data_IF_099768054075
#
_entry.id   IF_099768054075
#
_cell.length_a   1.000
_cell.length_b   1.000
_cell.length_c   1.000
_cell.angle_alpha   90.00
_cell.angle_beta   90.00
_cell.angle_gamma   90.00
#
_symmetry.space_group_name_H-M   'P 1'
#
loop_
_entity.id
_entity.type
_entity.pdbx_description
1 polymer ?
#
# COMPACT_ATOMS: atom_id res chain seq x y z
N UNK A 1 -8.28 -8.66 -7.10
CA UNK A 1 -8.13 -8.12 -8.53
C UNK A 1 -7.16 -8.04 -8.84
N UNK A 2 -6.56 -6.66 -7.82
CA UNK A 2 -5.11 -6.22 -8.56
C UNK A 2 -3.72 -7.02 -8.79
N UNK A 3 -3.74 -8.02 -7.98
CA UNK A 3 -2.79 -8.89 -7.91
C UNK A 3 -2.97 -10.02 -9.18
N UNK A 4 -4.02 -10.14 -9.72
CA UNK A 4 -4.57 -11.25 -11.34
C UNK A 4 -3.77 -10.36 -12.19
N UNK A 5 -3.95 -8.77 -12.35
CA UNK A 5 -3.67 -8.19 -13.22
C UNK A 5 -2.58 -7.95 -13.39
N UNK A 6 -1.55 -7.73 -12.16
CA UNK A 6 0.02 -7.68 -12.18
C UNK A 6 0.42 -9.44 -12.92
N UNK A 7 0.27 -10.25 -12.46
CA UNK A 7 0.29 -11.52 -13.43
C UNK A 7 -0.02 -11.24 -14.89
N UNK A 8 -0.48 -10.38 -15.25
CA UNK A 8 -0.75 -10.36 -16.68
C UNK A 8 0.15 -10.06 -17.59
N UNK A 9 0.62 -8.96 -16.97
CA UNK A 9 2.35 -8.45 -17.42
C UNK A 9 3.29 -9.47 -16.97
N UNK A 10 3.63 -9.65 -15.50
CA UNK A 10 4.57 -10.80 -15.10
C UNK A 10 4.53 -12.08 -16.16
N UNK A 11 3.82 -12.72 -16.38
CA UNK A 11 3.69 -14.03 -17.37
C UNK A 11 4.30 -13.26 -18.66
N UNK A 12 4.13 -12.11 -19.14
CA UNK A 12 4.53 -12.20 -20.66
C UNK A 12 6.03 -11.66 -20.37
N UNK A 13 6.50 -11.86 -19.40
CA UNK A 13 8.12 -11.08 -18.79
C UNK A 13 8.23 -9.62 -18.96
N UNK A 14 6.63 -9.05 -19.12
CA UNK A 14 6.67 -7.47 -18.70
C UNK A 14 6.45 -7.09 -17.22
N UNK A 15 7.62 -7.43 -16.53
CA UNK A 15 7.36 -6.65 -14.92
C UNK A 15 7.58 -5.19 -14.79
N UNK A 16 8.77 -4.85 -15.49
CA UNK A 16 9.40 -3.76 -15.39
C UNK A 16 7.97 -2.65 -16.26
N UNK A 17 7.23 -3.25 -17.17
CA UNK A 17 6.36 -2.46 -18.12
C UNK A 17 4.97 -2.55 -17.20
N UNK A 18 4.91 -3.05 -16.22
CA UNK A 18 3.49 -3.59 -15.11
C UNK A 18 3.41 -1.30 -14.71
N UNK A 19 1.86 -1.34 -15.59
CA UNK A 19 1.36 0.25 -15.21
C UNK A 19 1.16 0.46 -13.53
N UNK A 20 0.78 -0.80 -12.93
CA UNK A 20 0.86 -1.02 -11.69
C UNK A 20 1.78 -0.37 -10.51
N UNK A 21 2.07 0.51 -9.88
CA UNK A 21 3.18 0.33 -8.92
C UNK A 21 2.41 0.12 -7.44
N UNK A 22 2.95 -0.84 -6.66
CA UNK A 22 2.49 -0.98 -5.21
C UNK A 22 2.69 -0.91 -4.36
N UNK A 23 2.46 0.32 -3.01
CA UNK A 23 3.22 0.98 -1.94
C UNK A 23 2.26 -0.04 -0.61
N UNK A 24 3.60 -0.64 -0.41
CA UNK A 24 2.77 -1.04 1.38
C UNK A 24 3.24 0.62 2.22
N UNK A 25 2.41 1.37 2.67
CA UNK A 25 2.86 2.24 3.89
C UNK A 25 2.28 2.09 5.21
N UNK A 26 3.14 1.56 6.01
CA UNK A 26 2.73 1.59 7.25
C UNK A 26 3.44 2.10 8.57
N UNK A 27 2.94 2.43 9.85
CA UNK A 27 3.23 3.37 10.89
C UNK A 27 3.82 2.42 11.45
N UNK A 28 3.83 0.45 11.59
CA UNK A 28 4.68 -0.02 12.24
C UNK A 28 6.29 -0.41 11.55
N UNK A 29 6.68 -0.60 12.48
CA UNK A 29 8.07 -1.06 12.32
C UNK A 29 8.58 -2.27 11.64
N UNK A 30 9.54 -2.58 10.62
CA UNK A 30 9.57 -3.21 9.91
C UNK A 30 9.76 -5.01 11.10
N UNK A 31 10.87 -4.76 11.61
CA UNK A 31 10.86 -5.60 12.82
C UNK A 31 9.51 -6.33 13.29
N UNK A 32 8.84 -5.39 13.83
CA UNK A 32 7.91 -6.17 14.67
C UNK A 32 6.66 -6.86 13.94
N UNK A 33 6.44 -6.18 12.34
CA UNK A 33 5.69 -6.65 10.99
C UNK A 33 5.93 -6.88 9.76
N UNK A 34 6.86 -6.54 9.39
CA UNK A 34 7.58 -6.83 7.82
C UNK A 34 7.32 -8.20 6.91
N UNK A 35 7.80 -9.05 7.98
CA UNK A 35 8.20 -10.25 7.25
C UNK A 35 6.52 -11.20 7.14
N UNK A 36 5.47 -10.82 8.17
CA UNK A 36 4.23 -10.87 7.75
C UNK A 36 3.18 -10.56 6.91
N UNK A 37 3.48 -8.86 6.99
CA UNK A 37 2.74 -8.73 5.98
C UNK A 37 3.08 -8.90 4.49
N UNK A 38 4.24 -8.92 4.21
CA UNK A 38 4.80 -9.25 3.24
C UNK A 38 4.70 -10.73 2.72
N UNK A 39 4.81 -11.53 3.44
CA UNK A 39 3.93 -12.74 3.66
C UNK A 39 2.69 -12.85 3.22
N UNK A 40 1.55 -12.05 3.76
CA UNK A 40 0.32 -11.97 3.68
C UNK A 40 0.22 -11.92 2.20
N UNK A 41 0.76 -10.88 1.51
CA UNK A 41 0.02 -9.81 0.67
C UNK A 41 0.73 -11.00 -1.06
N UNK A 42 1.68 -11.54 -0.19
CA UNK A 42 2.19 -12.56 -1.16
C UNK A 42 1.36 -13.65 -1.27
N UNK A 43 1.02 -14.15 -0.35
CA UNK A 43 -0.14 -15.25 -0.39
C UNK A 43 -1.39 -15.51 -0.93
N UNK A 44 -1.48 -14.06 -0.72
CA UNK A 44 -2.81 -13.53 -1.69
C UNK A 44 -2.60 -13.25 -3.16
N UNK A 45 -1.01 -13.39 -3.91
CA UNK A 45 -0.67 -13.24 -5.30
C UNK A 45 -0.94 -11.84 -5.32
N UNK A 46 -0.33 -11.04 -4.40
CA UNK A 46 -0.35 -9.50 -4.82
C UNK A 46 1.07 -8.99 -4.24
N UNK A 47 2.01 -9.03 -5.39
CA UNK A 47 3.08 -8.40 -4.93
C UNK A 47 3.45 -6.49 -4.66
N UNK A 48 4.37 -6.55 -3.82
CA UNK A 48 4.52 -5.40 -3.28
C UNK A 48 5.74 -4.61 -4.70
N UNK A 49 5.73 -3.42 -4.66
CA UNK A 49 7.06 -2.77 -5.02
C UNK A 49 7.91 -2.15 -4.55
N UNK A 50 7.44 -1.40 -3.79
CA UNK A 50 7.88 -0.60 -2.01
C UNK A 50 7.85 -0.81 -0.84
N UNK A 51 8.27 -0.77 0.38
CA UNK A 51 7.95 -1.41 1.44
C UNK A 51 8.26 -0.21 2.16
N UNK A 52 7.20 0.37 2.63
CA UNK A 52 7.74 1.63 3.94
C UNK A 52 7.06 1.78 4.93
N UNK A 53 8.13 0.92 6.18
CA UNK A 53 8.03 1.47 7.15
C UNK A 53 8.10 2.50 8.41
N UNK A 54 7.58 2.96 8.86
CA UNK A 54 7.37 4.73 8.97
C UNK A 54 8.02 4.13 11.17
N UNK A 55 7.57 3.45 11.67
CA UNK A 55 8.20 3.31 13.04
C UNK A 55 7.25 4.45 13.92
N UNK A 56 6.41 5.00 13.47
CA UNK A 56 5.08 5.67 14.03
C UNK A 56 5.50 7.07 13.26
N UNK A 57 6.35 7.76 12.70
CA UNK A 57 6.33 8.53 11.98
C UNK A 57 5.30 8.80 11.41
N UNK A 58 4.43 10.18 10.45
CA UNK A 58 3.68 10.37 10.05
C UNK A 58 3.33 10.13 8.37
N UNK A 59 2.82 9.65 7.56
CA UNK A 59 2.48 8.69 6.55
C UNK A 59 2.53 10.43 5.33
N UNK A 60 1.74 11.19 5.86
CA UNK A 60 1.54 12.31 4.85
C UNK A 60 2.86 12.90 3.91
N UNK A 61 4.19 13.34 4.49
CA UNK A 61 5.24 13.94 3.73
C UNK A 61 5.65 12.53 2.80
N UNK A 62 5.28 11.07 3.48
CA UNK A 62 5.96 10.18 2.61
C UNK A 62 5.03 9.99 1.14
N UNK A 63 3.47 10.29 1.37
CA UNK A 63 2.36 9.94 0.27
C UNK A 63 2.71 11.55 -0.74
N UNK A 64 3.04 12.57 -0.13
CA UNK A 64 3.28 13.56 -0.90
C UNK A 64 4.67 13.36 -2.00
N UNK A 65 5.62 12.52 -1.88
CA UNK A 65 6.60 12.01 -2.13
C UNK A 65 6.65 10.94 -3.50
N UNK A 66 5.75 10.06 -3.03
CA UNK A 66 5.28 9.11 -3.68
C UNK A 66 4.04 9.55 -4.87
N UNK A 67 3.25 10.59 -4.59
CA UNK A 67 2.36 10.49 -5.26
C UNK A 67 1.56 9.84 -5.97
N UNK A 68 0.41 8.60 -4.91
CA UNK A 68 -0.35 7.53 -5.27
C UNK A 68 -1.14 8.39 -6.14
N UNK A 69 -1.70 7.43 -6.91
CA UNK A 69 -2.93 7.56 -7.68
C UNK A 69 -4.20 7.31 -6.91
N UNK A 70 -4.03 6.65 -6.08
CA UNK A 70 -4.55 6.49 -4.90
C UNK A 70 -4.22 6.03 -3.26
N UNK A 71 -4.46 6.16 -2.43
CA UNK A 71 -4.05 6.01 -1.13
C UNK A 71 -5.53 5.46 -0.17
N UNK A 72 -5.35 4.26 0.58
CA UNK A 72 -6.44 3.18 1.19
C UNK A 72 -5.20 2.87 2.69
N UNK A 73 -5.89 3.32 3.38
CA UNK A 73 -6.34 2.97 4.85
C UNK A 73 -7.43 3.18 6.12
N UNK A 74 -7.22 2.01 7.16
CA UNK A 74 -8.25 2.29 7.95
C UNK A 74 -8.94 2.89 8.94
N UNK A 75 -8.22 4.09 9.25
CA UNK A 75 -8.12 5.12 10.31
C UNK A 75 -8.41 6.76 9.69
N UNK A 76 -9.36 6.91 10.04
CA UNK A 76 -10.00 8.13 9.16
C UNK A 76 -8.78 9.29 9.18
N UNK A 77 -8.00 9.23 10.13
CA UNK A 77 -7.00 9.96 10.70
C UNK A 77 -6.02 10.16 9.53
N UNK A 78 -5.62 9.42 8.82
CA UNK A 78 -4.75 9.13 7.95
C UNK A 78 -5.07 9.61 6.67
N UNK A 79 -6.44 9.25 6.88
CA UNK A 79 -7.49 9.89 5.40
C UNK A 79 -7.83 11.13 5.60
N UNK A 80 -8.13 11.63 6.35
CA UNK A 80 -7.97 13.16 6.37
C UNK A 80 -6.29 14.01 6.25
N UNK A 81 -5.25 13.56 7.10
CA UNK A 81 -4.01 14.12 6.72
C UNK A 81 -3.88 13.92 5.41
N UNK A 82 -4.07 13.08 4.54
CA UNK A 82 -3.68 12.56 3.39
C UNK A 82 -4.69 13.44 2.30
N UNK A 83 -5.61 13.72 2.49
CA UNK A 83 -6.22 14.91 1.48
C UNK A 83 -6.18 16.01 1.94
N UNK A 84 -5.60 16.66 3.32
CA UNK A 84 -4.98 17.95 3.82
C UNK A 84 -4.04 18.25 2.31
N UNK A 85 -3.10 17.19 2.33
CA UNK A 85 -1.56 17.55 1.48
C UNK A 85 -2.05 16.93 -0.23
N UNK A 86 -3.49 16.98 -0.71
CA UNK A 86 -3.89 16.45 -2.15
C UNK A 86 -3.87 15.26 -2.09
N UNK A 87 -3.83 14.14 -1.08
CA UNK A 87 -4.01 12.89 -2.30
C UNK A 87 -4.61 12.31 -1.91
N UNK A 88 -5.12 11.52 -3.39
CA UNK A 88 -6.61 10.69 -2.89
C UNK A 88 -6.93 10.01 -2.39
N UNK A 89 -7.69 9.58 -1.14
CA UNK A 89 -7.68 8.76 -0.16
C UNK A 89 -9.10 8.16 -0.08
N UNK A 90 -8.82 6.72 0.38
CA UNK A 90 -10.32 5.80 0.04
C UNK A 90 -10.13 5.20 2.02
N UNK A 91 -11.26 5.90 2.61
CA UNK A 91 -11.35 4.87 4.18
C UNK A 91 -11.36 3.36 3.66
N UNK A 92 -10.71 2.85 4.56
CA UNK A 92 -11.20 1.16 4.73
C UNK A 92 -11.80 0.45 5.76
N UNK A 93 -13.39 0.52 6.08
CA UNK A 93 -13.83 0.52 7.54
C UNK A 93 -13.22 -0.75 7.68
N UNK A 94 -12.78 -0.81 9.05
CA UNK A 94 -12.85 -1.93 9.96
C UNK A 94 -13.76 -2.91 9.90
N UNK A 95 -13.80 -4.21 9.44
CA UNK A 95 -14.53 -5.11 9.61
C UNK A 95 -15.91 -5.56 9.03
N UNK A 96 -15.68 -6.58 7.89
CA UNK A 96 -17.07 -7.48 8.55
C UNK A 96 -16.70 -8.99 9.15
N UNK A 97 -16.74 -8.40 10.39
CA UNK A 97 -16.31 -10.15 10.54
C UNK A 97 -15.85 -9.73 12.13
N UNK A 98 -17.02 -9.03 12.87
CA UNK A 98 -17.52 -9.75 14.57
C UNK A 98 -18.46 -10.35 14.40
#
# INVERSE_FOLDING_TARGET
ALGKLQRKFYAKNQRINCPIRTYLVTARSAASAGARVLKTLRSWGLEVDEALFLAGAPKGPLLQKIRPHIFFDDQMFHIEGAQELGTIAAHVPYGIGQ
#
